data_IF_489280459465
#
_entry.id   IF_489280459465
#
_cell.length_a   1.000
_cell.length_b   1.000
_cell.length_c   1.000
_cell.angle_alpha   90.00
_cell.angle_beta   90.00
_cell.angle_gamma   90.00
#
_symmetry.space_group_name_H-M   'P 1'
#
loop_
_entity.id
_entity.type
_entity.pdbx_description
1 polymer ?
#
# COMPACT_ATOMS: atom_id res chain seq x y z
N UNK A 1 110.46 -23.06 72.02
CA UNK A 1 109.44 -23.65 72.75
C UNK A 1 108.16 -22.85 71.74
N UNK A 2 106.94 -23.83 71.15
CA UNK A 2 106.23 -23.54 70.52
C UNK A 2 104.67 -23.60 70.75
N UNK A 3 103.85 -22.49 70.99
CA UNK A 3 102.44 -22.62 71.65
C UNK A 3 101.24 -23.09 69.99
N UNK A 4 101.00 -23.75 69.69
CA UNK A 4 99.77 -24.18 68.68
C UNK A 4 98.86 -23.69 69.63
N UNK A 5 98.01 -22.81 68.35
CA UNK A 5 96.43 -22.37 68.71
C UNK A 5 96.25 -23.17 67.65
N UNK A 6 94.30 -24.73 68.57
CA UNK A 6 93.64 -24.87 68.25
C UNK A 6 92.53 -23.94 67.86
N UNK A 7 92.47 -23.56 66.84
CA UNK A 7 91.00 -22.67 66.41
C UNK A 7 89.77 -23.95 66.63
N UNK A 8 88.63 -24.00 67.10
CA UNK A 8 87.63 -24.67 67.54
C UNK A 8 86.61 -23.83 66.78
N UNK A 9 86.21 -24.67 65.48
CA UNK A 9 85.30 -24.68 65.17
C UNK A 9 83.57 -24.72 65.69
N UNK A 10 82.67 -23.78 66.01
CA UNK A 10 81.51 -23.69 66.52
C UNK A 10 80.38 -24.25 65.06
N UNK A 11 79.41 -25.34 64.98
CA UNK A 11 78.60 -25.60 64.65
C UNK A 11 77.67 -24.60 64.22
N UNK A 12 77.79 -24.23 62.98
CA UNK A 12 76.38 -23.26 62.54
C UNK A 12 75.21 -24.00 62.89
N UNK A 13 74.25 -23.13 63.70
CA UNK A 13 73.38 -24.03 63.75
C UNK A 13 72.22 -23.93 62.68
N UNK A 14 71.45 -25.49 62.23
CA UNK A 14 71.20 -26.08 61.22
C UNK A 14 69.57 -24.62 61.03
N UNK A 15 69.67 -24.39 59.61
CA UNK A 15 68.34 -23.39 59.35
C UNK A 15 66.83 -24.05 59.71
N UNK A 16 66.06 -23.46 60.58
CA UNK A 16 64.68 -23.98 60.58
C UNK A 16 63.72 -24.30 59.22
N UNK A 17 63.82 -25.52 59.24
CA UNK A 17 63.19 -25.71 57.77
C UNK A 17 61.52 -25.31 58.21
N UNK A 18 61.16 -23.78 57.72
CA UNK A 18 59.85 -23.77 57.46
C UNK A 18 59.17 -25.02 56.71
N UNK A 19 58.09 -25.97 57.06
CA UNK A 19 57.73 -26.42 56.47
C UNK A 19 56.69 -25.42 55.43
N UNK A 20 56.52 -24.51 54.66
CA UNK A 20 55.52 -23.89 53.53
C UNK A 20 54.75 -24.98 53.58
N UNK A 21 53.47 -25.29 54.29
CA UNK A 21 52.06 -25.32 53.47
C UNK A 21 51.71 -24.21 52.90
N UNK A 22 51.44 -24.51 51.77
CA UNK A 22 50.77 -24.03 50.83
C UNK A 22 48.97 -24.07 51.04
N UNK A 23 48.47 -23.19 51.69
CA UNK A 23 47.15 -23.36 52.05
C UNK A 23 46.76 -23.67 50.00
N UNK A 24 46.57 -24.71 49.70
CA UNK A 24 45.92 -25.36 48.72
C UNK A 24 44.72 -24.77 49.18
N UNK A 25 44.27 -23.30 48.60
CA UNK A 25 42.84 -22.68 49.17
C UNK A 25 41.80 -23.79 47.88
N UNK A 26 41.33 -25.09 48.09
CA UNK A 26 40.43 -25.24 46.90
C UNK A 26 39.44 -24.41 46.55
N UNK A 27 39.53 -24.07 45.50
CA UNK A 27 38.78 -22.84 45.24
C UNK A 27 37.27 -23.76 44.42
N UNK A 28 36.58 -23.82 45.54
CA UNK A 28 35.24 -24.45 45.11
C UNK A 28 34.52 -23.98 44.23
N UNK A 29 35.08 -23.42 43.15
CA UNK A 29 34.06 -22.67 42.15
C UNK A 29 32.81 -23.80 41.81
N UNK A 30 32.04 -23.96 42.55
CA UNK A 30 30.91 -24.02 42.83
C UNK A 30 30.50 -23.89 40.91
N UNK A 31 30.30 -24.21 40.27
CA UNK A 31 29.39 -23.62 39.14
C UNK A 31 28.06 -23.92 39.53
N UNK A 32 27.66 -22.66 39.35
CA UNK A 32 26.02 -22.21 39.32
C UNK A 32 25.23 -22.91 38.52
N UNK A 33 25.62 -24.30 37.85
CA UNK A 33 25.21 -24.97 36.34
C UNK A 33 23.85 -24.51 36.77
N UNK A 34 22.92 -24.68 38.31
CA UNK A 34 21.44 -24.32 38.30
C UNK A 34 21.16 -22.79 37.76
N UNK A 35 21.71 -22.08 38.21
CA UNK A 35 21.81 -20.64 37.74
C UNK A 35 21.91 -20.53 36.38
N UNK A 36 23.05 -20.85 35.56
CA UNK A 36 22.80 -21.22 34.14
C UNK A 36 22.08 -21.50 33.49
N UNK A 37 21.58 -22.83 33.63
CA UNK A 37 20.17 -23.52 33.41
C UNK A 37 18.98 -22.39 33.58
N UNK A 38 18.62 -21.77 34.65
CA UNK A 38 18.16 -21.06 35.20
C UNK A 38 17.90 -19.23 34.10
N UNK A 39 19.08 -19.24 33.46
CA UNK A 39 19.36 -18.02 32.75
C UNK A 39 18.95 -18.45 31.26
N UNK A 40 19.59 -19.64 30.85
CA UNK A 40 19.14 -20.44 29.76
C UNK A 40 17.63 -20.49 29.61
N UNK A 41 16.57 -20.84 29.98
CA UNK A 41 15.38 -20.97 30.37
C UNK A 41 14.51 -19.21 29.83
N UNK A 42 15.26 -18.61 30.77
CA UNK A 42 14.41 -17.17 31.29
C UNK A 42 14.88 -16.72 29.26
N UNK A 43 16.43 -16.87 28.90
CA UNK A 43 16.61 -16.36 27.47
C UNK A 43 15.68 -17.34 26.32
N UNK A 44 15.28 -18.63 26.45
CA UNK A 44 14.31 -19.73 25.93
C UNK A 44 13.10 -19.08 25.85
N UNK A 45 12.36 -18.53 26.96
CA UNK A 45 11.43 -17.82 27.15
C UNK A 45 11.13 -16.54 26.28
N UNK A 46 11.61 -15.23 26.82
CA UNK A 46 12.37 -14.48 25.70
C UNK A 46 12.17 -14.92 24.26
N UNK A 47 13.14 -15.54 23.48
CA UNK A 47 12.73 -15.90 22.05
C UNK A 47 11.74 -16.39 21.72
N UNK A 48 10.63 -17.79 22.60
CA UNK A 48 9.49 -17.99 22.39
C UNK A 48 8.69 -16.90 21.45
N UNK A 49 8.76 -15.79 22.94
CA UNK A 49 8.11 -14.52 23.13
C UNK A 49 8.02 -13.34 21.89
N UNK A 50 9.69 -13.53 21.48
CA UNK A 50 9.75 -12.82 20.43
C UNK A 50 9.76 -13.24 18.87
N UNK A 51 9.72 -14.51 18.65
CA UNK A 51 8.96 -15.05 17.85
C UNK A 51 7.64 -14.98 17.38
N UNK A 52 6.94 -15.36 18.62
CA UNK A 52 5.62 -15.58 18.72
C UNK A 52 5.02 -13.81 18.35
N UNK A 53 5.53 -12.79 18.76
CA UNK A 53 5.35 -11.58 18.86
C UNK A 53 5.42 -11.04 17.26
N UNK A 54 7.12 -11.35 16.70
CA UNK A 54 7.19 -11.49 15.12
C UNK A 54 5.60 -12.46 14.21
N UNK A 55 5.84 -13.30 14.46
CA UNK A 55 4.59 -14.11 13.61
C UNK A 55 3.34 -13.66 13.67
N UNK A 56 2.81 -13.58 14.99
CA UNK A 56 1.30 -13.01 15.55
C UNK A 56 1.24 -11.87 14.95
N UNK A 57 2.03 -10.70 15.46
CA UNK A 57 1.40 -9.19 16.16
C UNK A 57 1.77 -8.51 14.50
N UNK A 58 3.06 -8.91 14.15
CA UNK A 58 3.41 -7.39 12.80
C UNK A 58 2.43 -8.03 12.03
N UNK A 59 1.92 -9.01 11.21
CA UNK A 59 1.20 -8.71 10.13
C UNK A 59 -0.47 -8.26 10.36
N UNK A 60 -0.45 -8.52 11.88
CA UNK A 60 -2.20 -7.59 11.97
C UNK A 60 -1.49 -6.54 11.95
N UNK A 61 -0.62 -5.66 12.24
CA UNK A 61 0.16 -4.53 12.59
C UNK A 61 0.10 -3.55 11.18
N UNK A 62 0.32 -4.43 10.08
CA UNK A 62 1.13 -4.07 8.81
C UNK A 62 -1.51 -4.13 8.15
N UNK A 63 -1.59 -5.00 8.38
CA UNK A 63 -2.91 -5.10 8.20
C UNK A 63 -3.56 -4.01 8.55
N UNK A 64 -3.39 -3.23 9.82
CA UNK A 64 -4.09 -2.18 10.30
C UNK A 64 -3.96 -0.76 9.69
N UNK A 65 -2.27 -0.57 9.63
CA UNK A 65 -1.63 0.27 8.68
C UNK A 65 -2.00 0.17 7.70
N UNK A 66 -2.43 -0.58 6.71
CA UNK A 66 -2.52 -0.67 5.09
C UNK A 66 -4.05 -0.07 5.19
N UNK A 67 -4.91 -0.82 5.78
CA UNK A 67 -6.00 -0.61 5.93
C UNK A 67 -6.47 1.07 6.11
N UNK A 68 -5.94 1.75 7.56
CA UNK A 68 -6.36 3.26 8.13
C UNK A 68 -5.14 3.85 6.59
N UNK A 69 -4.01 3.49 5.79
CA UNK A 69 -3.78 4.23 5.04
C UNK A 69 -4.94 4.39 3.50
N UNK A 70 -5.76 3.12 2.97
CA UNK A 70 -6.19 3.09 2.39
C UNK A 70 -7.71 4.11 2.53
N UNK A 71 -7.99 4.08 3.79
CA UNK A 71 -8.97 4.89 4.15
C UNK A 71 -8.58 6.61 4.13
N UNK A 72 -7.73 6.32 4.65
CA UNK A 72 -7.69 8.24 4.84
C UNK A 72 -7.16 8.31 3.03
N UNK A 73 -6.27 8.17 2.73
CA UNK A 73 -6.01 8.18 1.22
C UNK A 73 -6.75 8.17 0.37
N UNK A 74 -7.90 7.07 0.11
CA UNK A 74 -9.04 7.40 -0.49
C UNK A 74 -10.00 8.61 0.24
N UNK A 75 -10.07 9.06 1.27
CA UNK A 75 -10.77 10.36 1.77
C UNK A 75 -10.02 11.23 1.02
N UNK A 76 -8.81 11.59 0.74
CA UNK A 76 -7.90 13.08 -0.01
C UNK A 76 -8.20 13.08 -1.00
N UNK A 77 -8.22 11.61 -1.47
CA UNK A 77 -8.59 11.31 -3.14
C UNK A 77 -10.01 12.21 -3.58
N UNK A 78 -11.14 11.97 -3.13
CA UNK A 78 -12.05 12.29 -3.04
C UNK A 78 -12.53 13.79 -2.47
N UNK A 79 -11.85 14.48 -1.48
CA UNK A 79 -12.12 15.78 -1.47
C UNK A 79 -10.57 16.23 -2.17
N UNK A 80 -9.71 16.15 -2.91
CA UNK A 80 -8.85 16.36 -3.53
C UNK A 80 -10.01 17.16 -4.94
N UNK A 81 -10.62 15.64 -5.33
CA UNK A 81 -11.52 15.99 -6.51
C UNK A 81 -12.45 16.72 -7.00
N UNK A 82 -13.46 16.79 -5.54
CA UNK A 82 -14.34 18.14 -5.19
C UNK A 82 -13.94 19.30 -5.01
N UNK A 83 -12.71 19.47 -4.63
CA UNK A 83 -12.02 20.61 -4.44
C UNK A 83 -11.53 21.29 -6.24
N UNK A 84 -11.66 20.34 -6.80
CA UNK A 84 -10.70 20.27 -8.39
C UNK A 84 -12.18 20.94 -8.84
N UNK A 85 -13.23 20.03 -8.78
CA UNK A 85 -14.46 20.47 -9.35
C UNK A 85 -15.34 21.81 -9.13
N UNK A 86 -14.84 22.62 -7.56
CA UNK A 86 -15.57 23.51 -7.20
C UNK A 86 -14.81 24.67 -7.37
N UNK A 87 -13.48 24.24 -7.67
CA UNK A 87 -12.37 25.49 -7.94
C UNK A 87 -12.26 25.90 -9.56
N UNK A 88 -12.32 24.79 -10.01
CA UNK A 88 -12.25 25.11 -11.43
C UNK A 88 -13.39 25.82 -12.43
N UNK A 89 -14.84 25.77 -11.46
CA UNK A 89 -15.96 26.46 -12.40
C UNK A 89 -16.30 25.68 -13.32
N UNK A 90 -15.87 23.74 -13.38
CA UNK A 90 -15.96 23.45 -14.98
C UNK A 90 -17.67 22.99 -14.52
N UNK A 91 -18.65 23.35 -15.78
CA UNK A 91 -19.57 22.46 -15.78
C UNK A 91 -19.61 21.77 -16.48
N UNK A 92 -20.77 20.41 -16.20
CA UNK A 92 -20.88 19.40 -17.16
C UNK A 92 -20.69 20.15 -18.78
N UNK A 93 -21.62 20.92 -19.28
CA UNK A 93 -21.46 21.67 -20.14
C UNK A 93 -20.42 22.22 -20.67
N UNK A 94 -19.15 22.46 -19.98
CA UNK A 94 -17.90 23.07 -20.86
C UNK A 94 -17.21 22.05 -20.91
N UNK A 95 -17.26 20.53 -20.44
CA UNK A 95 -16.68 19.23 -21.05
C UNK A 95 -17.13 18.52 -22.32
N UNK A 96 -18.38 18.69 -22.70
CA UNK A 96 -18.74 18.52 -23.90
C UNK A 96 -19.56 19.40 -24.59
N UNK A 97 -19.08 19.22 -25.83
CA UNK A 97 -20.03 20.53 -26.79
C UNK A 97 -20.71 19.74 -27.75
N UNK A 98 -21.70 19.76 -28.40
CA UNK A 98 -22.73 19.46 -29.47
C UNK A 98 -22.86 20.43 -30.79
N UNK A 99 -22.54 19.68 -31.67
CA UNK A 99 -22.75 19.98 -33.30
C UNK A 99 -23.67 19.53 -33.69
N UNK A 100 -24.56 20.67 -34.25
CA UNK A 100 -26.14 20.24 -35.23
C UNK A 100 -26.01 20.92 -36.53
N UNK A 101 -26.62 20.69 -37.28
CA UNK A 101 -27.07 21.01 -38.85
C UNK A 101 -28.06 21.78 -38.63
N UNK A 102 -28.07 22.25 -40.01
CA UNK A 102 -29.14 23.63 -40.53
C UNK A 102 -30.74 23.30 -40.04
N UNK A 103 -30.73 21.92 -39.65
CA UNK A 103 -32.23 21.08 -39.74
C UNK A 103 -32.95 21.09 -37.91
N UNK A 104 -31.43 21.81 -37.48
CA UNK A 104 -31.83 21.27 -36.28
C UNK A 104 -30.96 19.85 -35.21
N UNK A 105 -30.42 18.94 -36.28
CA UNK A 105 -30.46 17.56 -36.00
C UNK A 105 -28.61 18.03 -35.45
N UNK A 106 -28.43 16.47 -34.56
CA UNK A 106 -26.75 16.47 -33.37
C UNK A 106 -26.30 15.77 -34.56
N UNK A 107 -25.31 16.01 -34.99
CA UNK A 107 -24.32 15.91 -36.16
C UNK A 107 -23.11 14.80 -35.53
N UNK A 108 -22.34 15.56 -34.40
CA UNK A 108 -21.55 15.23 -33.74
C UNK A 108 -21.38 15.75 -32.15
N UNK A 109 -20.80 15.34 -31.08
CA UNK A 109 -20.24 15.38 -30.08
C UNK A 109 -18.78 15.31 -29.81
N UNK A 110 -18.57 16.62 -29.20
CA UNK A 110 -16.78 16.17 -28.67
C UNK A 110 -16.64 16.47 -27.15
N UNK A 111 -15.56 15.81 -26.59
CA UNK A 111 -14.93 16.18 -25.67
C UNK A 111 -14.06 16.95 -25.05
N UNK A 112 -13.87 17.96 -24.55
CA UNK A 112 -12.94 18.76 -24.39
C UNK A 112 -12.19 18.45 -23.33
N UNK A 113 -11.40 17.73 -24.37
CA UNK A 113 -10.01 16.75 -24.11
C UNK A 113 -8.95 17.86 -22.84
N UNK A 114 -8.68 19.32 -23.51
CA UNK A 114 -8.23 19.68 -22.73
C UNK A 114 -8.04 20.27 -21.41
N UNK A 115 -9.46 20.48 -21.38
CA UNK A 115 -10.10 21.29 -20.19
C UNK A 115 -10.42 20.16 -18.73
N UNK A 116 -10.26 18.50 -19.40
CA UNK A 116 -10.33 17.30 -18.67
C UNK A 116 -8.90 17.27 -18.28
N UNK A 117 -7.78 17.72 -19.10
CA UNK A 117 -6.43 16.94 -19.18
C UNK A 117 -5.85 18.36 -17.76
N UNK A 118 -6.61 19.32 -17.77
CA UNK A 118 -6.29 20.76 -17.10
C UNK A 118 -7.07 19.79 -15.63
N UNK A 119 -7.96 19.82 -15.46
CA UNK A 119 -8.70 19.24 -14.16
C UNK A 119 -7.88 17.93 -13.72
N UNK A 120 -7.73 17.19 -14.64
CA UNK A 120 -6.85 15.71 -14.09
C UNK A 120 -5.51 16.50 -13.38
N UNK A 121 -4.61 17.30 -14.08
CA UNK A 121 -3.50 17.95 -13.64
C UNK A 121 -4.03 18.69 -11.70
N UNK A 122 -4.93 19.37 -12.33
CA UNK A 122 -5.22 19.97 -10.63
C UNK A 122 -6.07 18.75 -9.82
N UNK A 123 -6.23 17.66 -9.83
CA UNK A 123 -7.12 17.34 -8.99
C UNK A 123 -5.51 16.37 -8.41
N UNK A 124 -4.21 16.28 -9.26
CA UNK A 124 -2.61 15.76 -8.87
C UNK A 124 -2.21 16.36 -7.82
N UNK A 125 -2.27 17.71 -8.07
CA UNK A 125 -1.61 18.73 -7.31
C UNK A 125 -2.42 18.84 -5.68
N UNK A 126 -3.92 18.84 -6.12
CA UNK A 126 -4.21 18.60 -4.78
C UNK A 126 -4.48 17.33 -4.11
N UNK A 127 -4.63 16.49 -4.72
CA UNK A 127 -4.22 14.62 -3.57
C UNK A 127 -2.68 15.19 -3.25
N UNK A 128 -1.73 15.18 -4.15
CA UNK A 128 -0.69 15.58 -3.05
C UNK A 128 -0.40 16.09 -2.27
N UNK A 129 -1.07 17.91 -2.43
CA UNK A 129 -1.39 18.74 -1.13
C UNK A 129 -1.61 17.79 -0.27
N UNK A 130 -2.98 17.38 -0.11
CA UNK A 130 -4.24 16.39 1.12
C UNK A 130 -3.35 15.14 1.56
N UNK A 131 -2.47 14.81 0.86
CA UNK A 131 -1.85 13.65 1.59
C UNK A 131 -0.40 14.00 2.33
N UNK A 132 0.18 15.36 1.78
CA UNK A 132 1.24 16.03 2.36
C UNK A 132 0.31 16.99 4.29
N UNK A 133 -0.40 17.08 3.54
CA UNK A 133 -1.71 17.95 5.10
C UNK A 133 -1.74 16.96 6.17
N UNK A 134 -1.71 15.57 5.60
CA UNK A 134 -2.53 14.48 6.93
C UNK A 134 -0.96 14.05 7.46
N UNK A 135 -0.36 14.08 6.95
CA UNK A 135 1.00 14.27 7.64
C UNK A 135 1.28 12.37 8.39
N UNK A 136 1.93 12.34 9.71
CA UNK A 136 1.98 11.31 10.58
C UNK A 136 0.85 10.82 11.18
N UNK A 137 -0.10 10.35 11.12
CA UNK A 137 -1.33 9.71 11.81
C UNK A 137 -0.81 8.79 12.36
N UNK A 138 -1.15 8.82 13.74
CA UNK A 138 -0.76 8.13 14.68
C UNK A 138 -2.18 7.24 15.56
N UNK A 139 -1.75 6.11 15.23
CA UNK A 139 -3.30 5.63 16.55
C UNK A 139 -2.68 4.20 17.13
N UNK A 140 -3.16 4.13 18.44
CA UNK A 140 -2.85 3.28 19.60
C UNK A 140 -3.37 2.06 19.60
N UNK A 141 -3.19 0.53 19.37
CA UNK A 141 -3.43 -0.66 19.31
C UNK A 141 -2.98 -1.38 20.53
N UNK A 142 -3.79 -1.97 21.68
CA UNK A 142 -3.50 -2.93 22.59
C UNK A 142 -2.78 -3.93 21.56
N UNK A 143 -1.70 -4.50 22.68
CA UNK A 143 -1.12 -6.25 22.54
C UNK A 143 -2.01 -7.18 22.40
N UNK A 144 -3.07 -7.14 22.91
CA UNK A 144 -3.72 -7.89 23.32
C UNK A 144 -4.69 -8.09 22.01
N UNK A 145 -4.99 -7.17 20.99
CA UNK A 145 -5.76 -7.13 19.81
C UNK A 145 -5.19 -7.92 18.77
N UNK A 146 -3.61 -7.63 18.76
CA UNK A 146 -2.78 -8.36 17.87
C UNK A 146 -2.30 -9.54 17.85
N UNK A 147 -2.26 -10.18 18.85
CA UNK A 147 -2.62 -11.44 19.17
C UNK A 147 -3.90 -12.33 18.78
N UNK A 148 -4.73 -12.17 18.26
CA UNK A 148 -6.04 -12.67 17.36
C UNK A 148 -6.96 -13.27 18.88
N UNK A 149 -6.47 -13.20 19.96
CA UNK A 149 -7.17 -13.55 21.43
C UNK A 149 -8.35 -12.84 21.19
N UNK A 150 -9.95 -13.41 21.34
CA UNK A 150 -11.00 -12.57 21.72
C UNK A 150 -10.82 -11.92 23.13
N UNK A 151 -10.42 -13.14 24.09
CA UNK A 151 -10.35 -12.85 25.24
C UNK A 151 -9.52 -11.29 25.65
N UNK A 152 -8.05 -11.53 25.14
CA UNK A 152 -7.38 -10.78 25.70
C UNK A 152 -7.43 -9.50 24.36
N UNK A 153 -8.14 -9.37 23.51
CA UNK A 153 -8.25 -8.19 22.81
C UNK A 153 -8.43 -6.44 22.87
N UNK A 154 -8.54 -6.07 24.25
CA UNK A 154 -8.21 -5.00 24.53
C UNK A 154 -7.48 -5.13 25.79
N UNK A 155 -6.78 -5.62 26.11
CA UNK A 155 -5.77 -6.02 27.76
C UNK A 155 -4.11 -6.00 26.75
N UNK A 156 -3.60 -5.16 28.09
CA UNK A 156 -2.03 -5.20 27.72
C UNK A 156 -1.50 -3.87 27.40
N UNK A 157 -0.09 -3.30 26.61
CA UNK A 157 0.02 -2.32 26.70
C UNK A 157 -0.35 -1.72 25.44
N UNK A 158 -0.36 -0.26 25.26
CA UNK A 158 -0.73 -0.08 23.70
C UNK A 158 0.78 0.59 22.71
N UNK A 159 0.55 -0.41 21.66
CA UNK A 159 1.52 -0.42 20.17
C UNK A 159 0.90 0.85 19.89
N UNK A 160 1.88 2.15 19.93
CA UNK A 160 1.48 3.40 18.81
C UNK A 160 2.22 2.99 17.37
N UNK A 161 1.36 3.08 16.29
CA UNK A 161 1.42 2.80 15.06
C UNK A 161 1.32 4.23 14.56
N UNK A 162 2.61 3.99 13.76
CA UNK A 162 2.63 5.66 12.70
C UNK A 162 2.36 5.22 11.50
N UNK A 163 1.57 5.77 10.66
CA UNK A 163 1.25 5.81 9.13
C UNK A 163 1.58 7.29 8.48
N UNK A 164 2.53 7.30 7.94
CA UNK A 164 2.69 8.35 6.86
C UNK A 164 2.49 8.29 5.42
N UNK A 165 1.25 8.54 5.01
CA UNK A 165 0.86 8.14 2.87
C UNK A 165 1.24 9.00 2.42
N UNK A 166 2.72 8.62 2.14
CA UNK A 166 3.01 9.73 1.11
C UNK A 166 3.72 8.69 -0.27
N UNK A 167 3.25 9.52 -1.37
CA UNK A 167 2.86 8.72 -2.69
C UNK A 167 3.30 9.71 -3.84
N UNK A 168 2.77 8.51 -4.77
CA UNK A 168 2.93 8.81 -6.25
C UNK A 168 1.52 9.09 -6.60
N UNK A 169 0.74 10.28 -7.42
CA UNK A 169 -0.58 9.95 -7.73
C UNK A 169 -0.70 10.23 -9.71
N UNK A 170 -1.18 9.51 -10.19
CA UNK A 170 -1.61 9.39 -11.58
C UNK A 170 -2.69 9.91 -11.74
N UNK A 171 -3.49 10.57 -12.45
CA UNK A 171 -4.60 10.69 -13.04
C UNK A 171 -4.82 10.65 -14.19
N UNK A 172 -5.83 10.32 -14.83
CA UNK A 172 -6.00 9.92 -16.60
C UNK A 172 -7.69 10.11 -16.55
N UNK A 173 -7.51 9.81 -18.19
CA UNK A 173 -9.44 9.85 -18.09
C UNK A 173 -9.46 9.00 -19.49
N UNK A 174 -10.82 8.03 -19.27
CA UNK A 174 -11.54 6.76 -19.73
C UNK A 174 -12.41 7.02 -20.78
N UNK A 175 -12.60 7.15 -22.16
CA UNK A 175 -13.29 7.28 -22.95
C UNK A 175 -14.58 6.31 -23.51
N UNK A 176 -16.11 6.01 -22.80
CA UNK A 176 -16.70 4.88 -23.56
C UNK A 176 -18.14 5.14 -23.94
N UNK A 177 -18.66 4.67 -24.95
CA UNK A 177 -19.95 4.88 -25.93
C UNK A 177 -20.42 3.95 -25.87
N UNK A 178 -21.89 3.44 -25.41
CA UNK A 178 -22.18 2.05 -25.62
C UNK A 178 -23.54 2.37 -26.32
N UNK A 179 -23.70 1.62 -27.01
CA UNK A 179 -25.07 1.44 -27.63
C UNK A 179 -26.50 1.11 -26.22
N UNK A 180 -27.33 2.07 -25.81
CA UNK A 180 -28.63 1.14 -25.53
C UNK A 180 -29.81 1.18 -25.65
N UNK A 181 -30.05 1.40 -27.07
CA UNK A 181 -31.43 1.47 -27.70
C UNK A 181 -30.94 1.53 -28.67
N UNK A 182 -32.62 1.67 -30.01
CA UNK A 182 -32.30 1.33 -31.12
C UNK A 182 -31.41 2.50 -31.90
N UNK A 183 -32.04 3.66 -30.84
CA UNK A 183 -30.87 5.25 -31.88
C UNK A 183 -30.68 6.13 -30.62
N UNK A 184 -29.89 4.93 -29.29
CA UNK A 184 -29.51 5.99 -28.25
C UNK A 184 -28.13 5.05 -27.90
N UNK A 185 -27.57 5.95 -27.49
CA UNK A 185 -25.91 5.58 -27.21
C UNK A 185 -25.92 6.85 -25.90
N UNK A 186 -25.30 5.87 -25.00
CA UNK A 186 -24.48 6.72 -23.42
C UNK A 186 -23.37 6.42 -24.05
N UNK A 187 -22.34 7.74 -23.12
CA UNK A 187 -21.60 8.54 -23.30
C UNK A 187 -21.34 8.28 -22.12
N UNK A 188 -19.87 7.95 -21.54
CA UNK A 188 -19.70 7.98 -20.24
C UNK A 188 -18.13 7.96 -19.95
N UNK A 189 -17.62 9.35 -19.70
CA UNK A 189 -16.29 9.87 -19.33
C UNK A 189 -15.63 9.44 -17.63
N UNK A 190 -15.52 8.76 -17.56
CA UNK A 190 -14.50 8.07 -16.29
C UNK A 190 -13.30 9.02 -16.19
N UNK A 191 -12.74 9.54 -14.98
CA UNK A 191 -11.80 9.80 -14.34
C UNK A 191 -11.07 8.77 -13.31
N UNK A 192 -9.58 8.60 -14.02
CA UNK A 192 -9.40 7.42 -13.09
C UNK A 192 -8.13 7.60 -12.23
N UNK A 193 -8.23 7.59 -10.86
CA UNK A 193 -7.04 8.29 -10.15
C UNK A 193 -6.35 6.80 -9.67
N UNK A 194 -5.11 6.61 -10.18
CA UNK A 194 -4.01 5.81 -9.15
C UNK A 194 -3.21 6.54 -7.99
N UNK A 195 -2.96 6.14 -7.36
CA UNK A 195 -2.04 6.09 -5.82
C UNK A 195 -1.19 5.31 -5.40
N UNK A 196 0.08 5.51 -5.74
CA UNK A 196 0.62 4.42 -4.78
C UNK A 196 0.91 5.14 -3.49
N UNK A 197 0.41 4.27 -2.01
CA UNK A 197 1.04 5.26 -0.58
C UNK A 197 1.90 4.08 -0.08
N UNK A 198 3.21 5.10 0.30
CA UNK A 198 3.91 4.11 1.18
C UNK A 198 3.50 4.43 2.83
N UNK A 199 2.84 3.22 2.92
CA UNK A 199 3.27 3.15 4.94
C UNK A 199 4.12 2.41 5.33
N UNK A 200 4.60 3.13 6.70
CA UNK A 200 5.83 3.48 6.85
C UNK A 200 5.32 2.58 8.67
N UNK A 201 5.51 1.66 9.38
CA UNK A 201 5.37 1.46 10.70
C UNK A 201 6.24 1.09 11.62
N UNK A 202 7.03 0.76 12.75
CA UNK A 202 7.77 0.44 13.40
C UNK A 202 8.26 -0.99 12.92
N UNK A 203 9.57 -0.94 12.10
CA UNK A 203 10.41 -2.38 11.98
C UNK A 203 9.72 -2.57 10.40
N UNK A 204 8.84 -2.09 10.01
CA UNK A 204 8.29 -2.82 8.66
C UNK A 204 7.84 -1.37 7.96
N UNK A 205 8.18 -1.50 6.44
CA UNK A 205 7.22 -0.53 5.31
C UNK A 205 6.67 -1.44 4.27
N UNK A 206 5.73 -0.84 4.17
CA UNK A 206 4.59 -1.32 2.24
C UNK A 206 4.48 -0.21 1.78
N UNK A 207 3.81 -0.78 0.27
CA UNK A 207 3.35 0.00 -0.56
C UNK A 207 1.76 -0.75 -0.66
N UNK A 208 0.75 0.71 -0.87
CA UNK A 208 -0.62 0.04 -0.78
C UNK A 208 -0.80 0.89 -2.04
N UNK A 209 -1.62 0.20 -3.19
CA UNK A 209 -1.82 0.84 -4.87
C UNK A 209 -3.59 1.15 -4.29
N UNK A 210 -3.76 2.13 -4.37
CA UNK A 210 -5.15 2.61 -4.36
C UNK A 210 -6.04 2.97 -5.31
N UNK A 211 -6.53 2.66 -6.33
CA UNK A 211 -7.44 2.75 -7.23
C UNK A 211 -8.52 3.56 -7.13
N UNK A 212 -9.28 4.93 -7.91
CA UNK A 212 -10.58 5.15 -7.67
C UNK A 212 -11.11 5.68 -9.22
N UNK A 213 -12.20 5.40 -9.95
CA UNK A 213 -12.88 5.72 -10.61
C UNK A 213 -14.09 6.07 -10.15
N UNK A 214 -13.98 7.92 -10.97
CA UNK A 214 -14.99 8.96 -11.02
C UNK A 214 -15.98 9.28 -12.18
N UNK A 215 -17.17 8.98 -11.98
CA UNK A 215 -17.72 9.90 -13.36
C UNK A 215 -17.80 11.32 -13.28
N UNK A 216 -17.51 11.40 -14.36
CA UNK A 216 -17.16 12.74 -14.98
C UNK A 216 -18.51 13.13 -15.81
N UNK A 217 -18.60 12.43 -16.84
CA UNK A 217 -19.78 12.24 -17.77
C UNK A 217 -20.72 11.23 -18.01
N UNK A 218 -21.98 11.45 -17.90
CA UNK A 218 -23.06 10.37 -18.03
C UNK A 218 -24.17 11.21 -19.28
N UNK A 219 -23.94 10.86 -20.62
CA UNK A 219 -25.34 11.60 -21.13
C UNK A 219 -25.22 10.28 -21.79
N UNK A 220 -26.99 10.39 -21.96
CA UNK A 220 -27.39 9.42 -23.43
C UNK A 220 -28.09 10.11 -24.25
N UNK A 221 -27.13 10.09 -25.46
CA UNK A 221 -28.04 10.71 -27.06
C UNK A 221 -28.89 9.97 -27.45
N UNK A 222 -29.59 10.86 -28.19
CA UNK A 222 -30.60 10.53 -29.04
C UNK A 222 -30.62 10.68 -30.46
N UNK A 223 -30.40 9.81 -31.11
CA UNK A 223 -30.78 10.14 -32.64
C UNK A 223 -32.13 9.97 -33.47
N UNK A 224 -32.42 10.03 -34.53
CA UNK A 224 -33.89 9.72 -35.12
C UNK A 224 -34.12 8.38 -35.42
N UNK A 225 -35.14 7.79 -35.33
CA UNK A 225 -35.53 6.84 -35.29
C UNK A 225 -35.47 6.24 -37.06
N UNK A 226 -35.50 5.50 -37.22
CA UNK A 226 -35.81 4.99 -38.90
C UNK A 226 -37.09 4.66 -39.21
N UNK A 227 -38.03 5.24 -40.34
CA UNK A 227 -39.09 4.72 -40.46
C UNK A 227 -39.43 2.76 -40.67
N UNK A 228 -38.39 1.92 -40.41
CA UNK A 228 -38.35 1.08 -40.93
C UNK A 228 -37.15 0.02 -40.51
N UNK A 229 -37.03 -0.53 -39.61
CA UNK A 229 -36.03 -1.67 -38.81
C UNK A 229 -36.19 -3.41 -39.59
N UNK A 230 -35.29 -3.86 -40.12
CA UNK A 230 -35.60 -4.97 -40.53
C UNK A 230 -34.40 -5.52 -40.18
N UNK A 231 -34.42 -6.33 -39.20
CA UNK A 231 -33.32 -7.76 -38.71
C UNK A 231 -33.60 -8.81 -39.34
N UNK A 232 -32.77 -8.90 -40.58
CA UNK A 232 -32.48 -9.83 -40.86
C UNK A 232 -31.15 -11.00 -39.66
N UNK A 233 -31.39 -12.03 -39.93
CA UNK A 233 -30.97 -13.08 -39.28
C UNK A 233 -30.32 -14.45 -40.04
N UNK A 234 -29.19 -14.37 -39.63
CA UNK A 234 -27.74 -15.05 -40.77
C UNK A 234 -28.31 -15.93 -42.21
N UNK A 235 -29.40 -16.24 -41.32
CA UNK A 235 -29.77 -17.66 -42.73
C UNK A 235 -30.49 -16.65 -43.59
N UNK A 236 -31.20 -15.47 -43.91
CA UNK A 236 -31.69 -15.38 -44.41
C UNK A 236 -31.38 -13.94 -45.26
N UNK A 237 -29.73 -13.83 -45.18
CA UNK A 237 -29.61 -12.57 -46.18
C UNK A 237 -29.68 -12.68 -47.14
N UNK A 238 -29.65 -13.01 -48.35
CA UNK A 238 -30.60 -13.62 -49.39
C UNK A 238 -31.67 -13.33 -49.49
N UNK A 239 -32.40 -13.13 -48.41
CA UNK A 239 -34.10 -13.11 -49.29
C UNK A 239 -34.35 -11.33 -48.58
N UNK A 240 -33.65 -10.34 -48.62
CA UNK A 240 -33.66 -9.19 -48.37
C UNK A 240 -32.85 -8.72 -49.27
N UNK A 241 -32.07 -9.28 -49.92
CA UNK A 241 -31.53 -8.28 -51.16
C UNK A 241 -32.40 -7.78 -52.08
N UNK A 242 -32.87 -6.44 -52.07
CA UNK A 242 -33.05 -5.89 -53.94
C UNK A 242 -32.81 -6.53 -55.19
N UNK A 243 -33.12 -6.88 -55.67
CA UNK A 243 -32.61 -7.79 -56.98
C UNK A 243 -31.20 -6.35 -57.82
N UNK A 244 -30.35 -7.41 -58.36
CA UNK A 244 -29.23 -6.86 -59.34
C UNK A 244 -28.59 -5.99 -58.47
N UNK A 245 -27.29 -6.45 -57.69
CA UNK A 245 -26.20 -5.87 -58.37
C UNK A 245 -24.43 -6.75 -58.59
N UNK A 246 -24.18 -6.86 -59.63
CA UNK A 246 -23.42 -7.52 -60.35
C UNK A 246 -21.98 -7.29 -59.76
N UNK A 247 -20.83 -8.31 -60.05
CA UNK A 247 -19.71 -8.87 -59.15
C UNK A 247 -18.76 -7.16 -59.07
N UNK A 248 -17.93 -6.84 -57.97
CA UNK A 248 -16.85 -6.85 -57.76
C UNK A 248 -16.28 -7.28 -56.76
N UNK A 249 -15.40 -8.10 -56.76
CA UNK A 249 -14.45 -8.43 -55.48
C UNK A 249 -13.03 -7.74 -56.29
N UNK A 250 -12.73 -6.82 -55.08
CA UNK A 250 -11.35 -5.72 -54.80
C UNK A 250 -10.72 -5.98 -53.51
N UNK A 251 -10.22 -7.22 -52.94
CA UNK A 251 -8.87 -7.21 -52.20
C UNK A 251 -8.39 -6.45 -51.78
N UNK A 252 -7.95 -6.35 -50.22
CA UNK A 252 -6.93 -5.78 -49.33
C UNK A 252 -7.22 -4.38 -49.18
N UNK A 253 -6.81 -3.70 -48.03
CA UNK A 253 -6.02 -4.12 -46.55
C UNK A 253 -5.89 -2.81 -45.52
N UNK A 254 -6.34 -3.43 -44.09
CA UNK A 254 -6.04 -2.46 -43.03
C UNK A 254 -4.39 -1.90 -43.18
N UNK A 255 -4.10 -1.01 -42.60
CA UNK A 255 -2.88 -0.75 -41.80
C UNK A 255 -2.92 -1.08 -40.04
#
# INVERSE_FOLDING_TARGET
MFRNYKYRYRPTPKPKHYAYSSPYVKSNQSHNIKGAFALLLIIAIFAVIYIQLDREVMPTVIAMAEKEATTISTKAINEAVNLSLESSQVTEEDLISYDYNDAGELVSWNVNSILINTLCADIVDKVVEKLATIGTISFKVPLGNLTGSRIFANLGPELSIQVLPIGTVKVDYDNQIRSTGINQVNHTVWLDVDTTVQVVVPLFSDQVHISRRIVLIDKMVSGKVPPSYVNVLPSNVLDVAPGEVSEQFDIYAEP
#
